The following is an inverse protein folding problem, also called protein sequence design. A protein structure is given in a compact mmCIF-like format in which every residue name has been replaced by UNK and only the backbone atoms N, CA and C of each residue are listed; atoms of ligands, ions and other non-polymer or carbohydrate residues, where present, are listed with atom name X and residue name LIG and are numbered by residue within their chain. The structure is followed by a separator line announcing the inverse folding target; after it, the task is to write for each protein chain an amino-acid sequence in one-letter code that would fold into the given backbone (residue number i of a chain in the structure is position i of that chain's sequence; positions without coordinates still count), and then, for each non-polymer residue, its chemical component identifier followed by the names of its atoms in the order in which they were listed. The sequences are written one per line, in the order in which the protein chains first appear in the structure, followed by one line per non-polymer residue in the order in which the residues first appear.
data_IF_640599047868
#
_entry.id   IF_640599047868
#
_cell.length_a   1.000
_cell.length_b   1.000
_cell.length_c   1.000
_cell.angle_alpha   90.00
_cell.angle_beta   90.00
_cell.angle_gamma   90.00
#
_symmetry.space_group_name_H-M   'P 1'
#
loop_
_entity.id
_entity.type
_entity.pdbx_description
1 polymer ?
#
# COMPACT_ATOMS: atom_id res chain seq x y z
N UNK A 1 10.21 24.88 7.84
CA UNK A 1 8.99 25.73 6.89
C UNK A 1 8.18 26.41 8.21
N UNK A 2 8.37 27.52 8.77
CA UNK A 2 7.46 28.29 9.82
C UNK A 2 5.78 28.11 9.60
N UNK A 3 5.57 28.25 8.29
CA UNK A 3 3.99 27.64 8.31
C UNK A 3 3.48 25.96 8.56
N UNK A 4 4.42 25.24 8.56
CA UNK A 4 4.27 23.94 9.40
C UNK A 4 3.97 23.70 10.40
N UNK A 5 4.89 24.72 11.28
CA UNK A 5 5.38 25.17 12.85
C UNK A 5 3.84 26.02 13.33
N UNK A 6 3.71 26.21 12.72
CA UNK A 6 1.82 26.91 12.87
C UNK A 6 1.00 26.25 12.80
N UNK A 7 1.10 25.43 11.62
CA UNK A 7 0.41 24.51 11.29
C UNK A 7 0.00 23.36 12.48
N UNK A 8 1.52 22.92 13.16
CA UNK A 8 1.33 21.93 14.25
C UNK A 8 1.32 22.57 15.87
N UNK A 9 1.40 23.95 15.78
CA UNK A 9 1.36 24.66 16.96
C UNK A 9 2.29 24.59 17.62
N UNK A 10 3.23 24.33 16.48
CA UNK A 10 5.24 24.42 17.33
C UNK A 10 5.37 26.01 17.48
N UNK A 11 6.02 26.73 18.60
CA UNK A 11 6.99 27.41 18.54
C UNK A 11 8.40 27.10 18.45
N UNK A 12 9.46 28.35 18.01
CA UNK A 12 10.39 28.16 17.67
C UNK A 12 11.69 27.71 18.60
N UNK A 13 10.84 26.98 19.90
CA UNK A 13 12.08 27.10 20.65
C UNK A 13 11.79 25.24 21.37
N UNK A 14 10.31 25.04 20.27
CA UNK A 14 9.73 24.07 20.98
C UNK A 14 11.06 23.02 20.27
N UNK A 15 10.97 21.46 20.49
CA UNK A 15 11.94 20.32 20.20
C UNK A 15 10.85 19.73 18.76
N UNK A 16 11.55 20.07 17.88
CA UNK A 16 11.00 19.55 16.64
C UNK A 16 11.19 18.20 16.36
N UNK A 17 10.50 17.06 16.33
CA UNK A 17 10.58 15.49 16.11
C UNK A 17 11.37 15.35 14.87
N UNK A 18 12.54 14.44 15.38
CA UNK A 18 13.71 14.12 14.20
C UNK A 18 13.15 13.26 13.63
N UNK A 19 14.06 12.33 12.76
CA UNK A 19 13.77 11.46 11.71
C UNK A 19 13.73 9.74 12.67
N UNK A 20 14.28 9.82 13.53
CA UNK A 20 14.39 8.80 14.56
C UNK A 20 13.14 8.66 15.45
N UNK A 21 12.47 10.08 15.78
CA UNK A 21 11.51 9.89 16.42
C UNK A 21 10.00 9.75 15.70
N UNK A 22 10.12 9.97 14.20
CA UNK A 22 9.13 9.43 13.85
C UNK A 22 9.38 8.37 13.00
N UNK A 23 10.81 7.46 13.31
CA UNK A 23 10.80 6.43 12.67
C UNK A 23 10.08 5.01 14.15
N UNK A 24 9.90 5.99 15.43
CA UNK A 24 10.15 5.11 16.30
C UNK A 24 8.74 5.21 16.70
N UNK A 25 8.13 6.25 16.22
CA UNK A 25 6.34 6.43 16.29
C UNK A 25 5.98 5.35 15.45
N UNK A 26 6.39 5.50 13.81
CA UNK A 26 5.75 4.08 12.63
C UNK A 26 5.86 2.73 13.16
N UNK A 27 7.26 2.63 13.78
CA UNK A 27 7.38 0.90 14.58
C UNK A 27 6.55 0.72 15.35
N UNK A 28 6.38 1.75 16.49
CA UNK A 28 5.10 1.40 17.66
C UNK A 28 3.58 1.39 17.04
N UNK A 29 2.99 2.34 15.99
CA UNK A 29 1.72 1.87 15.17
C UNK A 29 1.32 0.61 14.35
N UNK A 30 2.61 0.04 14.06
CA UNK A 30 3.50 -0.88 13.47
C UNK A 30 2.88 -2.36 14.13
N UNK A 31 3.89 -2.14 15.20
CA UNK A 31 3.38 -3.08 16.04
C UNK A 31 2.43 -3.30 16.64
N UNK A 32 1.51 -2.47 17.20
CA UNK A 32 0.15 -2.39 17.54
C UNK A 32 -0.86 -2.43 16.51
N UNK A 33 -0.47 -3.22 15.13
CA UNK A 33 -1.67 -3.13 14.22
C UNK A 33 -2.33 -1.63 14.11
N UNK A 34 -1.80 -0.70 14.25
CA UNK A 34 -2.91 0.93 15.04
C UNK A 34 -3.20 1.49 13.34
N UNK A 35 -2.13 1.26 12.48
CA UNK A 35 -2.04 2.08 11.25
C UNK A 35 -2.93 2.23 10.52
N UNK A 36 -4.20 0.97 10.12
CA UNK A 36 -5.71 1.22 9.47
C UNK A 36 -6.57 2.38 10.60
N UNK A 37 -6.63 2.10 11.76
CA UNK A 37 -7.55 2.74 12.68
C UNK A 37 -7.21 4.09 13.09
N UNK A 38 -6.17 4.47 12.51
CA UNK A 38 -5.67 5.75 12.97
C UNK A 38 -5.99 6.79 10.79
N UNK A 39 -5.39 5.82 10.50
CA UNK A 39 -6.19 6.55 8.59
C UNK A 39 -7.61 6.51 9.27
N UNK A 40 -8.41 5.80 9.70
CA UNK A 40 -9.52 5.57 9.17
C UNK A 40 -9.98 6.87 10.43
N UNK A 41 -9.78 6.78 11.87
CA UNK A 41 -9.90 8.12 12.43
C UNK A 41 -9.76 9.55 11.75
N UNK A 42 -8.50 9.85 11.19
CA UNK A 42 -8.34 11.12 10.26
C UNK A 42 -9.24 11.09 9.04
N UNK A 43 -9.44 9.96 8.50
CA UNK A 43 -10.61 10.11 7.50
C UNK A 43 -11.98 10.85 7.98
N UNK A 44 -11.97 9.94 8.87
CA UNK A 44 -13.51 10.34 9.43
C UNK A 44 -13.50 11.65 10.08
N UNK A 45 -12.75 12.51 10.63
CA UNK A 45 -12.55 13.94 10.56
C UNK A 45 -12.87 14.61 9.69
N UNK A 46 -11.90 14.53 8.55
CA UNK A 46 -11.28 14.69 7.45
C UNK A 46 -12.72 15.18 6.42
N UNK A 47 -13.53 14.09 6.77
CA UNK A 47 -15.25 13.67 6.45
C UNK A 47 -15.90 14.68 6.83
N UNK A 48 -16.12 14.31 8.49
CA UNK A 48 -16.71 15.71 8.86
C UNK A 48 -16.70 17.28 8.80
N UNK A 49 -15.48 17.41 8.49
CA UNK A 49 -15.21 18.68 7.93
C UNK A 49 -15.47 19.11 6.43
N UNK A 50 -15.94 17.85 5.58
CA UNK A 50 -16.15 17.82 4.51
C UNK A 50 -15.23 17.79 3.37
N UNK A 51 -14.22 17.78 3.83
CA UNK A 51 -12.81 17.84 2.70
C UNK A 51 -12.96 16.34 1.84
N UNK A 52 -13.49 15.29 2.18
CA UNK A 52 -13.37 13.92 1.62
C UNK A 52 -14.72 14.28 0.80
N UNK A 53 -14.37 13.48 -0.65
CA UNK A 53 -15.45 13.49 -1.76
C UNK A 53 -15.78 11.98 -1.80
N UNK A 54 -17.11 11.99 -2.08
CA UNK A 54 -17.62 10.44 -1.72
C UNK A 54 -18.15 9.97 -2.83
N UNK A 55 -18.25 10.95 -4.48
CA UNK A 55 -18.48 10.73 -5.86
C UNK A 55 -17.44 9.86 -6.04
N UNK A 56 -16.27 9.35 -6.10
CA UNK A 56 -15.39 8.11 -6.58
C UNK A 56 -14.59 7.75 -5.56
N UNK A 57 -14.09 7.21 -6.30
CA UNK A 57 -12.32 6.29 -5.80
C UNK A 57 -11.65 5.56 -6.76
N UNK A 58 -10.40 6.52 -6.95
CA UNK A 58 -9.40 5.84 -7.74
C UNK A 58 -8.61 4.87 -7.24
N UNK A 59 -8.14 3.64 -7.68
CA UNK A 59 -7.10 3.06 -7.07
C UNK A 59 -5.99 2.52 -8.37
N UNK A 60 -4.86 2.95 -7.35
CA UNK A 60 -3.72 2.69 -8.04
C UNK A 60 -2.84 1.50 -7.46
N UNK A 61 -1.85 1.31 -7.97
CA UNK A 61 -0.90 0.21 -7.65
C UNK A 61 0.76 0.81 -8.15
N UNK A 62 1.30 1.18 -7.02
CA UNK A 62 2.92 2.00 -7.15
C UNK A 62 3.53 0.46 -6.33
N UNK A 63 5.03 0.30 -7.29
CA UNK A 63 6.09 -0.59 -7.05
C UNK A 63 6.81 0.23 -6.12
N UNK A 64 7.24 -0.40 -4.82
CA UNK A 64 8.34 0.41 -4.14
C UNK A 64 8.97 -0.49 -3.92
N UNK A 65 10.49 -0.41 -3.85
CA UNK A 65 11.77 -0.95 -3.73
C UNK A 65 12.12 -1.28 -2.43
N UNK A 66 12.70 -2.63 -1.69
CA UNK A 66 13.11 -2.72 -0.29
C UNK A 66 14.87 -2.41 -1.05
N UNK A 67 15.05 -2.18 -0.08
CA UNK A 67 16.65 -1.80 0.26
C UNK A 67 17.74 -3.10 0.23
N UNK A 68 16.63 -4.09 0.92
CA UNK A 68 17.45 -5.20 1.32
C UNK A 68 17.18 -6.53 0.44
N UNK A 69 17.95 -6.12 -0.28
CA UNK A 69 17.78 -7.48 -1.79
C UNK A 69 18.70 -8.55 -1.63
N UNK A 70 18.61 -9.59 -2.30
CA UNK A 70 19.16 -10.86 -1.85
C UNK A 70 19.95 -10.55 -2.92
N UNK A 71 21.30 -11.17 -3.07
CA UNK A 71 22.23 -11.57 -4.07
C UNK A 71 21.78 -12.40 -4.89
N UNK A 72 22.16 -12.39 -6.29
CA UNK A 72 21.81 -14.29 -6.48
C UNK A 72 21.14 -14.08 -8.04
N UNK A 73 20.89 -15.21 -8.44
CA UNK A 73 19.62 -15.49 -9.38
C UNK A 73 18.21 -16.16 -8.99
N UNK A 74 17.21 -15.55 -9.28
CA UNK A 74 15.78 -15.39 -8.52
C UNK A 74 14.82 -15.63 -9.70
N UNK A 75 13.98 -16.35 -9.55
CA UNK A 75 12.67 -16.69 -10.52
C UNK A 75 12.04 -15.14 -10.35
N UNK A 76 11.13 -13.96 -11.80
CA UNK A 76 11.07 -13.10 -11.71
C UNK A 76 9.51 -13.66 -12.10
N UNK A 77 8.62 -12.89 -12.08
CA UNK A 77 7.20 -13.20 -12.17
C UNK A 77 7.18 -11.93 -13.26
N UNK A 78 6.89 -11.76 -14.91
CA UNK A 78 6.54 -10.75 -15.29
C UNK A 78 5.04 -10.10 -15.05
N UNK A 79 4.87 -8.67 -14.57
CA UNK A 79 4.21 -7.92 -14.39
C UNK A 79 2.57 -7.69 -15.29
N UNK A 80 2.82 -8.16 -16.45
CA UNK A 80 1.93 -8.30 -17.69
C UNK A 80 1.26 -9.97 -18.17
N UNK A 81 2.09 -10.79 -17.58
CA UNK A 81 1.95 -12.23 -18.36
C UNK A 81 0.71 -12.63 -17.13
N UNK A 82 -0.50 -12.41 -17.14
CA UNK A 82 -1.72 -12.90 -15.74
C UNK A 82 -1.59 -14.74 -15.98
N UNK A 83 -1.65 -15.11 -17.60
CA UNK A 83 -1.45 -16.59 -17.13
C UNK A 83 -0.39 -17.43 -16.57
N UNK A 84 0.54 -16.53 -16.77
CA UNK A 84 1.64 -17.30 -16.88
C UNK A 84 1.96 -17.13 -15.12
N UNK A 85 2.14 -15.87 -15.02
CA UNK A 85 2.42 -15.13 -13.62
C UNK A 85 1.49 -15.61 -12.48
N UNK A 86 0.50 -16.17 -12.36
CA UNK A 86 -0.24 -16.89 -11.69
C UNK A 86 0.83 -18.42 -11.00
N UNK A 87 1.02 -19.05 -12.14
CA UNK A 87 2.01 -20.54 -12.05
C UNK A 87 3.51 -20.33 -11.41
N UNK A 88 4.00 -19.02 -12.11
CA UNK A 88 4.93 -18.56 -11.20
C UNK A 88 5.03 -17.83 -10.42
N UNK A 89 4.09 -17.44 -10.02
CA UNK A 89 4.20 -16.79 -8.38
C UNK A 89 4.18 -18.01 -7.63
N UNK A 90 3.17 -18.65 -7.90
CA UNK A 90 3.70 -20.00 -6.58
C UNK A 90 4.61 -20.88 -7.01
N UNK A 91 5.42 -21.26 -7.85
CA UNK A 91 6.20 -21.59 -8.27
C UNK A 91 7.79 -21.01 -7.31
N UNK A 92 8.02 -19.50 -7.78
CA UNK A 92 8.71 -18.62 -6.90
C UNK A 92 8.98 -18.84 -5.35
N UNK A 93 7.92 -18.92 -4.90
CA UNK A 93 7.80 -19.81 -3.46
C UNK A 93 9.05 -20.42 -3.10
N UNK A 94 10.29 -20.36 -3.72
CA UNK A 94 11.23 -20.77 -3.24
C UNK A 94 12.53 -20.51 -2.50
N UNK A 95 13.34 -20.93 -1.63
CA UNK A 95 13.63 -20.26 -0.92
C UNK A 95 13.80 -18.84 0.03
N UNK A 96 12.88 -19.23 1.29
CA UNK A 96 12.96 -17.88 2.26
C UNK A 96 14.62 -18.05 2.63
N UNK A 97 15.36 -16.64 2.30
CA UNK A 97 16.48 -16.58 2.92
C UNK A 97 16.61 -15.98 4.20
N UNK A 98 16.35 -16.30 4.90
CA UNK A 98 16.70 -16.02 6.38
C UNK A 98 18.25 -15.70 6.83
N UNK A 99 18.37 -14.76 5.47
CA UNK A 99 19.59 -14.17 6.78
C UNK A 99 19.18 -12.54 6.93
N UNK A 100 19.78 -11.94 8.42
CA UNK A 100 19.07 -10.84 8.99
C UNK A 100 19.00 -9.36 8.36
N UNK A 101 20.00 -9.62 6.94
CA UNK A 101 20.08 -8.47 5.82
C UNK A 101 19.46 -8.37 4.71
N UNK A 102 18.17 -9.40 4.95
CA UNK A 102 17.43 -9.85 3.48
C UNK A 102 16.09 -9.25 4.14
N UNK A 103 15.29 -8.71 2.71
CA UNK A 103 13.57 -8.60 3.11
C UNK A 103 12.67 -9.91 3.08
N UNK A 104 12.64 -11.10 3.94
CA UNK A 104 11.88 -12.12 3.95
C UNK A 104 10.55 -11.52 3.05
N UNK A 105 9.98 -10.77 3.40
CA UNK A 105 8.37 -10.64 2.78
C UNK A 105 8.74 -9.84 1.49
N UNK A 106 9.51 -9.46 0.87
CA UNK A 106 9.96 -8.60 -0.05
C UNK A 106 9.60 -9.76 -1.65
N UNK A 107 9.70 -9.40 -2.59
CA UNK A 107 9.31 -10.55 -3.83
C UNK A 107 10.43 -9.83 -5.09
N UNK A 108 10.58 -10.43 -6.16
CA UNK A 108 10.81 -9.95 -7.52
C UNK A 108 9.67 -10.09 -8.06
N UNK A 109 9.46 -8.72 -9.22
CA UNK A 109 8.73 -8.37 -10.36
C UNK A 109 9.45 -8.28 -11.12
N UNK A 110 9.27 -8.07 -12.57
CA UNK A 110 9.51 -7.54 -13.48
C UNK A 110 8.73 -6.51 -14.39
N UNK A 111 8.31 -5.19 -14.02
CA UNK A 111 7.66 -4.54 -14.54
C UNK A 111 8.69 -3.36 -16.08
N UNK A 112 8.12 -3.10 -16.86
CA UNK A 112 8.42 -2.12 -17.63
C UNK A 112 10.17 -3.08 -18.08
N UNK A 113 10.16 -4.04 -18.18
CA UNK A 113 11.82 -4.27 -18.65
C UNK A 113 12.64 -4.09 -17.56
N UNK A 114 12.42 -3.58 -16.63
CA UNK A 114 13.01 -3.17 -15.40
C UNK A 114 12.46 -4.82 -14.24
N UNK A 115 14.02 -4.67 -13.34
CA UNK A 115 13.40 -6.02 -12.00
C UNK A 115 13.68 -4.97 -10.69
N UNK A 116 12.22 -5.32 -10.40
CA UNK A 116 12.05 -4.99 -8.47
C UNK A 116 12.09 -5.68 -7.97
N UNK A 117 12.61 -5.44 -6.78
CA UNK A 117 12.44 -6.55 -5.49
C UNK A 117 11.65 -5.21 -4.26
N UNK A 118 10.94 -5.77 -3.97
CA UNK A 118 9.88 -4.83 -2.85
C UNK A 118 8.59 -5.70 -2.59
N UNK A 119 7.90 -4.63 -2.66
CA UNK A 119 6.53 -4.32 -2.33
C UNK A 119 5.62 -3.90 -3.83
N UNK A 120 4.46 -3.93 -4.06
CA UNK A 120 2.94 -3.45 -4.39
C UNK A 120 2.35 -2.76 -3.22
N UNK A 121 2.09 -1.17 -4.14
CA UNK A 121 1.19 -0.82 -2.75
C UNK A 121 -0.11 -0.29 -3.45
N UNK A 122 -1.15 -1.08 -3.40
CA UNK A 122 -2.61 -0.70 -3.79
C UNK A 122 -3.26 0.15 -3.20
N UNK A 123 -3.23 1.89 -3.39
CA UNK A 123 -3.75 2.94 -2.55
C UNK A 123 -5.08 3.23 -2.99
N UNK A 124 -6.29 3.70 -2.11
CA UNK A 124 -7.22 3.86 -2.75
C UNK A 124 -7.23 5.51 -2.02
N UNK A 125 -7.55 6.29 -3.04
CA UNK A 125 -7.95 8.03 -2.98
C UNK A 125 -8.97 8.50 -3.54
N UNK A 126 -9.64 9.42 -2.89
CA UNK A 126 -10.76 10.53 -3.38
C UNK A 126 -10.22 10.94 -4.34
N UNK A 127 -11.20 11.70 -5.51
CA UNK A 127 -10.95 12.96 -6.55
C UNK A 127 -9.77 13.70 -6.39
N UNK A 128 -9.45 14.23 -4.98
CA UNK A 128 -8.62 15.18 -4.55
C UNK A 128 -7.23 14.80 -3.88
N UNK A 129 -7.09 13.05 -4.02
CA UNK A 129 -6.14 12.70 -3.92
C UNK A 129 -5.84 12.31 -2.22
N UNK A 130 -6.62 12.49 -1.37
CA UNK A 130 -6.54 11.95 0.07
C UNK A 130 -7.13 10.60 -0.12
N UNK A 131 -6.10 10.36 0.79
CA UNK A 131 -6.30 8.52 0.96
C UNK A 131 -7.04 7.92 1.90
N UNK A 132 -7.74 6.96 0.89
CA UNK A 132 -8.76 6.92 1.63
C UNK A 132 -8.64 4.83 2.44
N UNK A 133 -7.79 4.12 1.52
CA UNK A 133 -7.25 2.77 2.26
C UNK A 133 -6.13 3.04 1.48
N UNK A 134 -4.74 1.96 2.18
CA UNK A 134 -3.73 1.59 1.61
C UNK A 134 -4.00 -0.30 2.13
N UNK A 135 -3.25 -1.02 0.94
CA UNK A 135 -3.01 -2.83 1.27
C UNK A 135 -1.83 -2.44 -0.10
N UNK A 136 -1.10 -3.20 1.03
CA UNK A 136 0.25 -3.54 0.67
C UNK A 136 0.95 -5.12 0.23
N UNK A 137 1.40 -5.48 -0.49
CA UNK A 137 2.00 -6.91 -0.78
C UNK A 137 2.71 -6.94 -1.50
N UNK A 138 3.46 -8.24 -1.50
CA UNK A 138 4.88 -8.50 -2.25
C UNK A 138 4.67 -8.08 -3.78
N UNK A 139 5.85 -7.91 -3.99
CA UNK A 139 5.62 -7.48 -5.77
C UNK A 139 5.37 -8.51 -7.01
N UNK A 140 5.56 -9.13 -6.54
CA UNK A 140 5.18 -10.70 -7.40
C UNK A 140 3.68 -11.02 -7.56
N UNK A 141 2.95 -10.19 -6.73
CA UNK A 141 1.42 -10.01 -6.70
C UNK A 141 0.46 -9.63 -7.69
N UNK A 142 -0.40 -10.05 -7.91
CA UNK A 142 -1.25 -9.03 -9.00
C UNK A 142 -2.68 -8.31 -8.53
N UNK A 143 -2.11 -7.58 -9.13
CA UNK A 143 -3.43 -6.16 -8.61
C UNK A 143 -4.94 -6.44 -8.74
N UNK A 144 -5.07 -7.06 -9.43
CA UNK A 144 -6.34 -7.76 -9.41
C UNK A 144 -7.30 -8.44 -8.56
N UNK A 145 -6.28 -9.16 -7.89
CA UNK A 145 -6.93 -10.02 -6.73
C UNK A 145 -6.88 -9.27 -5.95
N UNK A 146 -6.64 -7.95 -5.49
CA UNK A 146 -6.19 -7.03 -4.26
C UNK A 146 -7.19 -5.90 -3.94
N UNK A 147 -7.77 -5.56 -5.33
CA UNK A 147 -8.53 -5.01 -5.62
C UNK A 147 -9.94 -4.94 -4.33
N UNK A 148 -10.23 -6.50 -4.46
CA UNK A 148 -11.13 -7.04 -3.56
C UNK A 148 -11.27 -6.67 -2.39
N UNK A 149 -9.54 -6.58 -1.86
CA UNK A 149 -9.51 -6.62 -0.59
C UNK A 149 -9.34 -4.63 -0.05
N UNK A 150 -8.92 -3.58 -1.13
CA UNK A 150 -9.06 -2.26 -0.71
C UNK A 150 -10.44 -1.93 -1.32
N UNK A 151 -11.47 -2.50 -1.76
CA UNK A 151 -12.94 -2.05 -1.53
C UNK A 151 -13.59 -2.32 -0.30
N UNK A 152 -13.03 -3.56 0.01
CA UNK A 152 -13.76 -4.07 1.08
C UNK A 152 -12.97 -3.00 2.44
N UNK A 153 -12.07 -2.81 2.72
CA UNK A 153 -11.58 -1.93 3.62
C UNK A 153 -11.98 -0.47 3.25
N UNK A 154 -12.31 -0.01 2.47
CA UNK A 154 -13.35 1.48 2.04
C UNK A 154 -14.76 0.84 2.37
N UNK A 155 -15.38 -0.38 2.13
CA UNK A 155 -16.70 -0.40 1.89
C UNK A 155 -16.66 -0.87 3.92
N UNK A 156 -16.27 -1.02 4.23
CA UNK A 156 -15.86 -1.36 6.27
C UNK A 156 -15.77 0.16 6.72
N UNK A 157 -15.58 1.19 6.49
CA UNK A 157 -15.21 2.37 6.59
C UNK A 157 -16.64 3.30 6.41
N UNK A 158 -16.96 2.94 5.02
CA UNK A 158 -17.98 3.90 4.35
C UNK A 158 -19.03 3.15 4.43
N UNK A 159 -20.18 3.14 4.43
CA UNK A 159 -21.43 2.29 3.99
C UNK A 159 -21.23 2.52 2.40
N UNK A 160 -20.50 2.19 1.54
CA UNK A 160 -20.96 2.67 0.36
C UNK A 160 -21.37 1.50 -0.31
N UNK A 161 -22.46 1.59 -1.14
CA UNK A 161 -23.23 0.41 -2.08
C UNK A 161 -22.27 0.12 -3.36
N UNK A 162 -21.02 -0.84 -3.19
CA UNK A 162 -20.46 -1.06 -4.48
C UNK A 162 -21.11 -1.93 -5.27
N UNK A 163 -21.73 -1.31 -6.17
CA UNK A 163 -22.50 -2.27 -7.03
C UNK A 163 -21.47 -2.64 -8.18
N UNK A 164 -21.38 -4.09 -7.69
CA UNK A 164 -20.73 -5.32 -8.83
C UNK A 164 -21.63 -5.97 -10.07
N UNK A 165 -21.51 -4.85 -11.23
CA UNK A 165 -22.59 -6.10 -12.41
C UNK A 165 -21.62 -7.48 -12.43
N UNK A 166 -22.18 -8.09 -12.81
CA UNK A 166 -22.09 -9.63 -13.31
C UNK A 166 -21.95 -9.12 -14.99
N UNK A 167 -20.51 -9.96 -15.18
CA UNK A 167 -20.24 -10.63 -16.48
C UNK A 167 -21.30 -11.16 -16.77
N UNK A 168 -21.88 -10.31 -17.94
CA UNK A 168 -23.13 -11.06 -18.85
C UNK A 168 -21.94 -11.89 -20.00
N UNK A 169 -22.22 -13.00 -20.16
CA UNK A 169 -21.61 -13.86 -20.81
C UNK A 169 -22.83 -13.83 -22.13
N UNK A 170 -22.35 -13.64 -22.82
CA UNK A 170 -23.57 -14.02 -24.23
C UNK A 170 -23.00 -15.60 -24.80
N UNK A 171 -23.97 -15.88 -24.84
CA UNK A 171 -24.72 -17.34 -25.61
C UNK A 171 -24.14 -17.05 -26.49
#
# INVERSE_FOLDING_TARGET
RLSFMRFLGLSLEDSVPDSTTICRFRNALVLGGLNDQLLFEVNRQLEAAGVIIKSGVIVDASVTDSPRRPRGSYTMVDDRNEEVGYKEAEAAHFEECTHSNIDGEARWLKKGGQSHYGYKRHTATDENGLILAEVTTPANQSDILWISSICRKIRLYWQIKVIVRPRMRLI
#
